data_IF_635817473357
#
_entry.id   IF_635817473357
#
_cell.length_a   1.000
_cell.length_b   1.000
_cell.length_c   1.000
_cell.angle_alpha   90.00
_cell.angle_beta   90.00
_cell.angle_gamma   90.00
#
_symmetry.space_group_name_H-M   'P 1'
#
loop_
_entity.id
_entity.type
_entity.pdbx_description
1 polymer ?
#
# COMPACT_ATOMS: atom_id res chain seq x y z
N UNK A 1 -12.81 0.52 -10.56
CA UNK A 1 -12.31 0.08 -9.67
C UNK A 1 -12.77 -0.55 -8.10
N UNK A 2 -11.70 -1.85 -7.86
CA UNK A 2 -11.84 -2.12 -6.47
C UNK A 2 -11.52 -1.70 -5.22
N UNK A 3 -12.31 -1.39 -4.31
CA UNK A 3 -11.99 -0.54 -2.82
C UNK A 3 -12.02 -1.80 -1.89
N UNK A 4 -10.83 -1.18 -1.54
CA UNK A 4 -10.29 -2.00 -0.24
C UNK A 4 -9.93 -0.92 1.10
N UNK A 5 -9.53 -1.84 2.40
CA UNK A 5 -9.25 -1.12 3.66
C UNK A 5 -7.91 -1.98 3.92
N UNK A 6 -7.02 -0.95 5.12
CA UNK A 6 -5.79 -1.26 5.33
C UNK A 6 -6.43 -1.60 6.52
N UNK A 7 -5.45 -2.59 6.98
CA UNK A 7 -6.17 -3.45 8.77
C UNK A 7 -5.14 -2.55 9.89
N UNK A 8 -4.43 -1.68 9.21
CA UNK A 8 -4.25 -0.41 10.10
C UNK A 8 -5.10 0.29 10.69
N UNK A 9 -6.21 0.22 10.42
CA UNK A 9 -7.32 0.97 10.83
C UNK A 9 -7.45 0.24 12.57
N UNK A 10 -7.14 -0.73 12.75
CA UNK A 10 -7.53 -1.84 13.69
C UNK A 10 -6.79 -2.14 14.89
N UNK A 11 -6.05 -1.61 15.03
CA UNK A 11 -4.94 -1.56 16.21
C UNK A 11 -5.41 -3.04 17.13
N UNK A 12 -6.70 -2.91 17.89
CA UNK A 12 -7.33 -3.32 19.15
C UNK A 12 -8.12 -4.74 18.64
N UNK A 13 -8.72 -4.65 17.68
CA UNK A 13 -9.51 -5.78 17.22
C UNK A 13 -8.96 -6.64 16.27
N UNK A 14 -9.64 -8.06 16.93
CA UNK A 14 -9.92 -9.17 16.64
C UNK A 14 -9.49 -9.28 14.56
N UNK A 15 -8.95 -9.60 14.29
CA UNK A 15 -8.57 -9.43 12.16
C UNK A 15 -10.85 -10.00 11.97
N UNK A 16 -11.32 -11.17 12.78
CA UNK A 16 -12.30 -11.48 12.28
C UNK A 16 -13.37 -10.41 12.10
N UNK A 17 -13.07 -9.50 13.54
CA UNK A 17 -14.27 -7.99 13.80
C UNK A 17 -13.77 -7.30 12.72
N UNK A 18 -12.54 -6.70 12.59
CA UNK A 18 -12.24 -5.85 11.20
C UNK A 18 -12.75 -6.55 10.03
N UNK A 19 -12.14 -7.64 9.43
CA UNK A 19 -13.23 -8.29 8.15
C UNK A 19 -14.85 -8.39 8.16
N UNK A 20 -15.26 -8.54 8.80
CA UNK A 20 -16.79 -8.55 9.36
C UNK A 20 -17.63 -6.84 9.43
N UNK A 21 -16.64 -5.84 10.20
CA UNK A 21 -16.77 -4.49 9.93
C UNK A 21 -16.53 -4.04 8.34
N UNK A 22 -15.75 -4.34 7.34
CA UNK A 22 -15.32 -3.57 6.21
C UNK A 22 -16.65 -4.35 5.34
N UNK A 23 -16.55 -5.56 5.29
CA UNK A 23 -17.86 -6.25 4.55
C UNK A 23 -19.03 -5.52 4.95
N UNK A 24 -19.34 -5.39 6.30
CA UNK A 24 -20.53 -4.43 6.45
C UNK A 24 -20.90 -3.57 5.32
N UNK A 25 -19.50 -2.34 5.53
CA UNK A 25 -19.65 -1.21 4.97
C UNK A 25 -19.63 -0.94 3.37
N UNK A 26 -19.18 -2.71 3.28
CA UNK A 26 -19.32 -2.71 1.28
C UNK A 26 -17.70 -2.71 1.15
N UNK A 27 -17.04 -2.73 1.55
CA UNK A 27 -15.55 -3.11 0.70
C UNK A 27 -15.31 -3.71 -0.01
N UNK A 28 -14.21 -4.09 -1.21
CA UNK A 28 -14.20 -5.13 -1.96
C UNK A 28 -13.07 -6.31 -1.80
N UNK A 29 -12.49 -5.64 -0.96
CA UNK A 29 -11.48 -6.24 0.02
C UNK A 29 -10.69 -5.59 0.98
N UNK A 30 -9.29 -6.50 1.59
CA UNK A 30 -8.95 -6.02 2.53
C UNK A 30 -7.07 -6.22 2.22
N UNK A 31 -6.37 -5.28 2.74
CA UNK A 31 -5.12 -5.23 2.76
C UNK A 31 -4.80 -5.81 4.40
N UNK A 32 -4.03 -6.45 4.22
CA UNK A 32 -3.40 -7.32 5.60
C UNK A 32 -2.01 -6.08 5.97
N UNK A 33 -2.03 -5.54 7.06
CA UNK A 33 -1.06 -4.87 7.90
C UNK A 33 -0.78 -5.65 9.10
N UNK A 34 -1.65 -5.92 9.72
CA UNK A 34 -2.26 -6.30 11.36
C UNK A 34 -3.06 -7.14 10.65
N UNK A 35 -2.87 -8.60 12.24
CA UNK A 35 -3.52 -9.54 12.19
C UNK A 35 -3.82 -9.40 13.98
N UNK A 36 -5.21 -9.39 14.29
CA UNK A 36 -5.21 -8.97 15.95
C UNK A 36 -4.39 -7.87 16.52
N UNK A 37 -4.35 -7.30 15.95
CA UNK A 37 -3.72 -5.76 16.29
C UNK A 37 -2.19 -5.78 16.37
N UNK A 38 -1.08 -7.09 16.02
CA UNK A 38 0.26 -7.08 15.84
C UNK A 38 0.58 -7.02 14.18
N UNK A 39 2.03 -6.72 14.21
CA UNK A 39 2.11 -6.73 12.49
C UNK A 39 2.64 -8.45 12.12
N UNK A 40 2.50 -8.37 10.62
CA UNK A 40 1.91 -9.75 10.01
C UNK A 40 3.60 -10.23 10.28
N UNK A 41 3.84 -11.53 11.37
CA UNK A 41 5.00 -12.13 11.28
C UNK A 41 5.21 -13.15 10.43
N UNK A 42 6.22 -13.19 8.63
CA UNK A 42 5.83 -14.51 8.07
C UNK A 42 6.38 -16.30 8.40
N UNK A 43 7.09 -15.85 9.74
CA UNK A 43 6.87 -17.23 10.13
C UNK A 43 5.91 -17.98 11.01
N UNK A 44 4.71 -17.38 10.91
CA UNK A 44 4.18 -18.01 11.39
C UNK A 44 3.30 -19.63 11.47
N UNK A 45 3.02 -20.07 12.37
CA UNK A 45 2.54 -21.42 12.33
C UNK A 45 1.46 -21.94 10.86
N UNK A 46 1.53 -22.97 9.95
CA UNK A 46 0.21 -23.36 9.18
C UNK A 46 -0.78 -22.94 9.71
N UNK A 47 -1.26 -23.60 10.80
CA UNK A 47 -2.40 -23.31 11.49
C UNK A 47 -3.04 -21.93 11.80
N UNK A 48 -1.97 -20.80 12.01
CA UNK A 48 -2.40 -19.67 11.95
C UNK A 48 -2.88 -19.09 10.69
N UNK A 49 -1.82 -19.32 9.64
CA UNK A 49 -2.11 -18.92 8.22
C UNK A 49 -3.24 -19.66 7.75
N UNK A 50 -3.75 -20.60 7.83
CA UNK A 50 -4.85 -21.43 7.30
C UNK A 50 -6.09 -20.49 8.28
N UNK A 51 -6.10 -20.19 9.76
CA UNK A 51 -6.97 -19.45 9.99
C UNK A 51 -7.32 -18.17 9.36
N UNK A 52 -6.65 -17.34 9.04
CA UNK A 52 -6.53 -16.07 8.51
C UNK A 52 -7.19 -16.26 6.94
N UNK A 53 -6.49 -17.21 6.17
CA UNK A 53 -7.05 -17.24 4.91
C UNK A 53 -8.76 -17.54 5.37
N UNK A 54 -8.94 -18.66 6.16
CA UNK A 54 -10.62 -18.72 6.67
C UNK A 54 -11.49 -17.44 7.28
N UNK A 55 -10.85 -16.71 7.80
CA UNK A 55 -11.46 -15.46 7.94
C UNK A 55 -11.57 -14.91 7.27
N UNK A 56 -10.72 -14.77 6.38
CA UNK A 56 -11.43 -13.78 5.01
C UNK A 56 -12.27 -14.41 3.98
N UNK A 57 -12.09 -15.93 3.79
CA UNK A 57 -12.96 -16.03 2.74
C UNK A 57 -14.85 -16.58 3.57
N UNK A 58 -14.83 -16.95 5.28
CA UNK A 58 -15.96 -16.46 5.76
C UNK A 58 -16.73 -14.94 5.89
N UNK A 59 -15.41 -14.09 5.70
CA UNK A 59 -16.34 -12.48 5.76
C UNK A 59 -16.20 -12.54 3.64
N UNK A 60 -15.93 -13.49 3.22
CA UNK A 60 -16.51 -13.19 1.57
C UNK A 60 -14.92 -11.71 1.06
N UNK A 61 -14.16 -11.32 1.94
CA UNK A 61 -13.22 -10.59 1.30
C UNK A 61 -11.94 -11.21 1.14
N UNK A 62 -11.61 -10.60 -0.17
CA UNK A 62 -10.41 -11.18 -0.80
C UNK A 62 -9.18 -9.78 -0.16
N UNK A 63 -8.26 -11.23 0.07
CA UNK A 63 -6.73 -10.13 0.20
C UNK A 63 -6.05 -9.51 -0.63
N UNK A 64 -6.04 -8.71 -0.83
CA UNK A 64 -5.66 -8.16 -2.16
C UNK A 64 -4.25 -7.88 -2.02
N UNK A 65 -3.61 -7.59 -1.01
CA UNK A 65 -2.08 -7.40 -0.45
C UNK A 65 -1.67 -7.45 0.97
N UNK A 66 -0.43 -8.08 1.00
CA UNK A 66 0.11 -8.25 1.93
C UNK A 66 1.12 -7.34 2.60
N UNK A 67 1.19 -6.40 3.68
CA UNK A 67 2.04 -5.44 4.12
C UNK A 67 3.56 -6.06 5.00
N UNK A 68 4.39 -6.04 4.52
CA UNK A 68 5.45 -6.28 5.22
C UNK A 68 6.31 -5.40 5.65
N UNK A 69 6.99 -5.82 6.71
CA UNK A 69 8.33 -5.00 7.04
C UNK A 69 9.32 -4.84 6.94
N UNK A 70 8.98 -5.20 5.47
CA UNK A 70 10.47 -5.16 4.68
C UNK A 70 11.28 -3.85 4.12
N UNK A 71 12.23 -3.81 4.49
CA UNK A 71 12.88 -2.75 4.00
C UNK A 71 14.30 -3.22 2.82
N UNK A 72 14.05 -2.63 1.41
CA UNK A 72 14.93 -3.12 0.54
C UNK A 72 16.72 -2.82 0.90
N UNK A 73 16.54 -1.77 1.57
CA UNK A 73 18.21 -1.15 2.05
C UNK A 73 18.86 -1.93 3.02
N UNK A 74 17.57 -2.60 4.40
CA UNK A 74 17.58 -3.10 5.29
C UNK A 74 18.77 -4.41 5.23
N UNK A 75 18.64 -5.26 6.09
CA UNK A 75 19.66 -6.34 6.56
C UNK A 75 18.28 -7.48 6.18
N UNK A 76 19.26 -8.75 5.91
CA UNK A 76 18.36 -9.28 4.87
C UNK A 76 17.13 -9.20 4.16
N UNK A 77 16.96 -8.61 3.40
CA UNK A 77 15.97 -8.17 2.57
C UNK A 77 15.06 -9.55 2.16
N UNK A 78 15.75 -10.26 1.44
CA UNK A 78 15.67 -11.07 0.34
C UNK A 78 14.71 -12.05 0.97
N UNK A 79 15.60 -12.87 1.93
CA UNK A 79 14.94 -14.08 2.75
C UNK A 79 13.68 -13.62 3.39
N UNK A 80 13.36 -12.62 3.82
CA UNK A 80 12.33 -11.97 4.26
C UNK A 80 11.19 -11.84 3.04
N UNK A 81 11.64 -11.07 2.21
CA UNK A 81 10.76 -11.26 1.30
C UNK A 81 10.22 -12.56 0.13
N UNK A 82 11.13 -13.77 0.30
CA UNK A 82 10.40 -15.50 -0.01
C UNK A 82 9.82 -15.49 1.21
N UNK A 83 10.05 -15.54 2.09
CA UNK A 83 8.63 -15.72 3.44
C UNK A 83 7.73 -15.07 2.87
N UNK A 84 7.76 -13.54 2.85
CA UNK A 84 6.48 -12.73 2.52
C UNK A 84 5.55 -12.91 0.97
N UNK A 85 6.38 -13.79 0.05
CA UNK A 85 5.91 -14.35 -0.87
C UNK A 85 5.07 -15.57 -0.85
N UNK A 86 5.60 -16.58 -0.12
CA UNK A 86 5.10 -17.93 0.40
C UNK A 86 3.46 -17.48 1.16
N UNK A 87 3.83 -16.97 2.24
CA UNK A 87 2.92 -16.12 3.13
C UNK A 87 1.64 -15.81 2.09
N UNK A 88 1.74 -14.44 1.06
CA UNK A 88 0.96 -14.28 0.79
C UNK A 88 0.75 -15.38 -0.25
N UNK A 89 1.10 -16.18 -0.90
CA UNK A 89 0.45 -17.47 -1.81
C UNK A 89 -0.65 -18.26 -0.87
N UNK A 90 0.13 -18.31 -0.08
CA UNK A 90 -0.94 -19.24 0.83
C UNK A 90 -2.40 -18.79 1.45
N UNK A 91 -2.47 -17.35 1.04
CA UNK A 91 -3.46 -16.44 1.09
C UNK A 91 -4.35 -16.53 0.17
N UNK A 92 -3.42 -16.27 -0.97
CA UNK A 92 -4.07 -16.34 -2.72
C UNK A 92 -4.31 -14.54 -2.71
N UNK A 93 -3.14 -13.59 -1.81
CA UNK A 93 -2.99 -12.38 -2.15
C UNK A 93 -2.26 -11.82 -2.93
N UNK A 94 -2.38 -11.52 -4.62
CA UNK A 94 -1.61 -11.18 -5.13
C UNK A 94 -0.39 -10.17 -5.00
N UNK A 95 -0.42 -10.04 -3.80
CA UNK A 95 0.61 -8.37 -4.16
C UNK A 95 1.44 -8.47 -2.52
N UNK A 96 2.33 -8.37 -2.33
CA UNK A 96 3.44 -8.23 -1.28
C UNK A 96 3.93 -6.91 -1.42
N UNK A 97 3.60 -5.48 -0.47
CA UNK A 97 4.14 -4.57 -0.12
C UNK A 97 5.34 -4.41 0.57
N UNK A 98 6.30 -3.83 0.09
CA UNK A 98 7.68 -3.78 0.66
C UNK A 98 8.19 -2.32 0.66
N UNK A 99 9.01 -1.74 1.82
CA UNK A 99 9.26 -0.59 1.61
C UNK A 99 10.88 -0.22 1.12
N UNK A 100 11.06 0.94 0.55
CA UNK A 100 12.51 1.13 0.02
C UNK A 100 13.53 1.26 1.17
N UNK A 101 12.93 1.38 2.48
CA UNK A 101 14.15 2.11 3.58
C UNK A 101 14.74 3.22 3.05
N UNK A 102 16.06 3.39 3.51
CA UNK A 102 16.80 4.73 3.61
C UNK A 102 17.63 4.56 2.77
N UNK A 103 18.14 5.83 2.10
CA UNK A 103 19.34 6.08 1.21
C UNK A 103 20.30 7.35 1.81
N UNK A 104 21.15 7.36 1.25
CA UNK A 104 22.36 8.10 1.45
C UNK A 104 22.11 9.08 0.78
N UNK A 105 22.71 10.16 1.03
CA UNK A 105 22.65 11.54 0.51
C UNK A 105 23.80 11.81 -0.60
N UNK A 106 24.89 11.30 -0.60
CA UNK A 106 26.16 11.31 -1.64
C UNK A 106 25.73 10.35 -2.96
N UNK A 107 25.29 10.59 -3.83
CA UNK A 107 25.44 10.03 -5.28
C UNK A 107 25.65 8.97 -5.31
N UNK A 108 27.52 8.87 -4.83
CA UNK A 108 27.92 7.03 -5.09
C UNK A 108 27.09 5.79 -4.10
N UNK A 109 27.19 6.43 -2.68
CA UNK A 109 26.85 5.54 -2.16
C UNK A 109 24.75 5.54 -2.16
N UNK A 110 24.02 6.46 -2.71
CA UNK A 110 23.03 6.63 -3.19
C UNK A 110 22.87 5.35 -4.06
N UNK A 111 23.90 5.38 -5.17
CA UNK A 111 23.47 4.59 -6.25
C UNK A 111 23.88 2.98 -5.70
N UNK A 112 24.41 3.09 -5.02
CA UNK A 112 25.31 1.96 -4.56
C UNK A 112 23.99 0.59 -3.92
N UNK A 113 23.22 1.53 -2.90
CA UNK A 113 22.09 1.15 -3.05
C UNK A 113 20.76 1.03 -3.20
N UNK A 114 20.48 1.95 -4.24
CA UNK A 114 19.64 1.67 -5.19
C UNK A 114 19.84 0.67 -5.98
N UNK A 115 21.03 0.15 -6.29
CA UNK A 115 21.60 -1.03 -7.12
C UNK A 115 21.66 -2.39 -5.99
N UNK A 116 21.82 -2.42 -4.84
CA UNK A 116 21.66 -3.20 -3.83
C UNK A 116 19.85 -3.27 -3.98
N UNK A 117 19.48 -2.51 -3.72
CA UNK A 117 17.59 -2.51 -3.79
C UNK A 117 16.98 -3.46 -5.39
N UNK A 118 17.43 -3.17 -6.00
CA UNK A 118 17.10 -3.72 -7.54
C UNK A 118 17.77 -5.06 -7.25
N UNK A 119 18.56 -5.79 -6.82
CA UNK A 119 19.43 -6.49 -7.00
C UNK A 119 18.51 -8.10 -6.23
N UNK A 120 18.06 -6.93 -4.98
CA UNK A 120 17.11 -8.32 -4.09
C UNK A 120 16.34 -8.19 -5.09
N UNK A 121 15.01 -6.99 -5.28
CA UNK A 121 13.90 -7.63 -6.40
C UNK A 121 13.99 -8.29 -7.28
N UNK A 122 15.36 -8.16 -8.43
CA UNK A 122 15.70 -9.27 -9.30
C UNK A 122 15.53 -10.67 -9.07
N UNK A 123 16.22 -11.21 -7.88
CA UNK A 123 16.62 -12.34 -7.40
C UNK A 123 15.58 -12.56 -6.79
N UNK A 124 14.46 -12.01 -6.36
CA UNK A 124 13.00 -12.68 -6.14
C UNK A 124 12.16 -12.53 -7.00
N UNK A 125 12.48 -11.93 -8.30
CA UNK A 125 11.52 -12.32 -9.09
C UNK A 125 10.88 -13.87 -9.61
N UNK A 126 11.76 -14.43 -9.92
CA UNK A 126 11.70 -15.81 -10.20
C UNK A 126 10.64 -16.71 -9.13
N UNK A 127 10.86 -16.13 -7.94
CA UNK A 127 9.30 -16.81 -6.59
C UNK A 127 8.83 -16.14 -6.52
N UNK A 128 8.09 -14.79 -7.12
CA UNK A 128 7.47 -14.26 -7.33
C UNK A 128 6.33 -14.52 -8.69
N UNK A 129 6.78 -15.02 -9.62
CA UNK A 129 6.64 -15.13 -10.80
C UNK A 129 5.76 -16.63 -10.53
N UNK A 130 6.57 -17.74 -10.16
CA UNK A 130 6.64 -19.18 -9.63
C UNK A 130 5.08 -19.29 -8.64
N UNK A 131 4.83 -18.45 -7.84
CA UNK A 131 3.96 -18.10 -6.68
C UNK A 131 2.89 -17.40 -7.50
N UNK A 132 2.85 -16.72 -8.24
CA UNK A 132 2.02 -15.59 -9.06
C UNK A 132 1.74 -14.67 -8.11
N UNK A 133 2.58 -13.89 -7.24
CA UNK A 133 2.61 -12.98 -6.23
C UNK A 133 3.66 -11.81 -6.73
N UNK A 134 2.72 -10.50 -7.32
CA UNK A 134 4.17 -9.29 -7.03
C UNK A 134 4.70 -8.79 -6.23
N UNK A 135 5.29 -7.93 -6.24
CA UNK A 135 6.20 -7.51 -5.41
C UNK A 135 5.87 -5.53 -6.00
N UNK A 136 5.51 -4.93 -4.61
CA UNK A 136 4.71 -3.52 -4.75
C UNK A 136 5.99 -2.60 -3.81
N UNK A 137 6.78 -1.65 -4.57
CA UNK A 137 7.68 -0.64 -3.71
C UNK A 137 6.33 0.32 -2.97
N UNK A 138 6.16 0.31 -2.19
CA UNK A 138 5.59 1.95 -1.85
C UNK A 138 6.33 3.13 -1.84
N UNK A 139 5.75 3.96 -1.77
CA UNK A 139 6.23 5.57 -2.20
C UNK A 139 6.50 5.89 -0.57
N UNK A 140 7.31 6.03 0.34
CA UNK A 140 7.30 5.75 1.41
C UNK A 140 9.07 6.12 1.45
N UNK A 141 9.31 6.19 3.28
CA UNK A 141 10.61 6.10 4.01
C UNK A 141 11.76 7.28 2.48
N UNK A 142 13.03 7.06 2.26
CA UNK A 142 13.73 7.77 1.79
C UNK A 142 13.01 7.77 -0.21
N UNK A 143 12.07 6.76 -0.25
CA UNK A 143 11.43 6.47 -1.56
C UNK A 143 10.34 6.74 -1.79
N UNK A 144 9.79 8.08 -0.73
CA UNK A 144 8.32 9.01 -1.17
C UNK A 144 8.30 9.59 -1.83
N UNK A 145 9.64 10.05 -2.95
CA UNK A 145 9.35 10.63 -4.24
C UNK A 145 9.07 9.59 -5.38
N UNK A 146 8.04 9.73 -5.98
CA UNK A 146 7.95 9.09 -7.29
C UNK A 146 9.01 8.62 -7.98
N UNK A 147 9.55 9.23 -8.20
CA UNK A 147 10.77 9.42 -9.39
C UNK A 147 12.36 8.70 -8.57
N UNK A 148 11.93 8.38 -7.28
CA UNK A 148 13.04 7.37 -6.63
C UNK A 148 12.69 6.36 -7.04
N UNK A 149 11.28 5.49 -6.96
CA UNK A 149 10.87 4.35 -7.31
C UNK A 149 10.88 4.30 -8.61
N UNK A 150 10.51 5.56 -9.58
CA UNK A 150 10.70 4.88 -10.57
C UNK A 150 11.90 4.31 -11.21
N UNK A 151 13.07 5.00 -10.33
CA UNK A 151 14.60 5.09 -10.62
C UNK A 151 15.26 3.57 -10.71
N UNK A 152 14.71 3.37 -9.23
CA UNK A 152 14.87 1.70 -9.02
C UNK A 152 13.97 0.40 -9.70
N UNK A 153 12.86 0.97 -10.24
CA UNK A 153 11.87 -0.35 -11.36
C UNK A 153 12.55 -0.14 -12.52
N UNK A 154 13.23 0.81 -13.24
CA UNK A 154 14.19 1.07 -14.52
C UNK A 154 15.26 -0.13 -14.06
N UNK A 155 15.76 -0.24 -13.12
CA UNK A 155 16.73 -0.85 -12.74
C UNK A 155 16.30 -2.38 -12.79
N UNK A 156 15.18 -2.85 -12.26
CA UNK A 156 14.78 -4.20 -12.33
C UNK A 156 14.02 -5.03 -13.72
N UNK A 157 12.94 -3.94 -14.54
CA UNK A 157 12.21 -4.17 -15.42
C UNK A 157 11.64 -5.37 -15.57
N UNK A 158 10.59 -5.58 -14.50
CA UNK A 158 10.34 -6.80 -14.67
C UNK A 158 8.19 -6.77 -14.41
N UNK A 159 7.40 -7.41 -15.38
CA UNK A 159 6.07 -7.42 -14.58
C UNK A 159 5.73 -7.84 -13.54
N UNK A 160 6.54 -8.54 -12.21
CA UNK A 160 6.55 -8.94 -10.97
C UNK A 160 7.00 -7.70 -10.03
N UNK A 161 7.29 -6.70 -10.65
CA UNK A 161 7.55 -5.79 -9.73
C UNK A 161 7.18 -4.15 -10.48
N UNK A 162 6.42 -3.67 -9.06
CA UNK A 162 5.68 -2.46 -9.49
C UNK A 162 5.79 -1.60 -8.46
N UNK A 163 5.02 -0.24 -8.55
CA UNK A 163 5.19 0.77 -7.10
C UNK A 163 3.70 0.36 -6.67
N UNK A 164 3.68 0.10 -5.32
CA UNK A 164 2.26 0.84 -4.21
C UNK A 164 2.31 2.72 -4.36
N UNK A 165 1.56 3.35 -4.66
CA UNK A 165 1.32 4.74 -4.78
C UNK A 165 0.88 4.91 -3.74
N UNK A 166 1.03 5.09 -2.34
CA UNK A 166 0.60 6.06 -1.39
C UNK A 166 0.15 7.68 -2.03
N UNK A 167 -1.05 8.54 -1.15
CA UNK A 167 -1.04 9.44 -1.71
C UNK A 167 -0.79 10.78 -1.46
N UNK A 168 -0.41 10.61 0.01
CA UNK A 168 0.20 11.42 0.76
C UNK A 168 1.91 11.48 0.76
N UNK A 169 2.04 10.46 0.71
CA UNK A 169 4.30 10.63 0.86
C UNK A 169 4.68 11.09 -0.39
N UNK A 170 4.32 11.46 -1.74
CA UNK A 170 4.86 11.97 -2.84
C UNK A 170 4.39 13.26 -2.71
N UNK A 171 3.22 13.62 -2.62
CA UNK A 171 2.60 14.97 -2.41
C UNK A 171 3.21 15.95 -1.23
N UNK A 172 3.14 14.98 0.18
CA UNK A 172 4.70 16.01 0.90
C UNK A 172 5.40 16.20 0.65
N UNK A 173 6.56 15.70 -0.78
CA UNK A 173 7.79 16.13 -1.03
C UNK A 173 7.37 16.98 -2.50
N UNK A 174 6.25 17.73 -2.34
CA UNK A 174 5.51 18.68 -3.39
C UNK A 174 5.85 17.88 -4.68
N UNK A 175 5.54 16.56 -5.01
CA UNK A 175 5.17 16.13 -6.29
C UNK A 175 3.63 16.12 -6.47
N UNK A 176 2.89 16.27 -7.66
CA UNK A 176 1.38 16.97 -8.17
C UNK A 176 1.24 15.45 -9.03
N UNK A 177 0.16 14.81 -8.68
CA UNK A 177 -0.25 13.74 -9.47
C UNK A 177 -0.04 13.16 -10.66
N UNK A 178 -0.31 14.33 -11.72
CA UNK A 178 -0.20 13.99 -12.71
C UNK A 178 1.61 13.77 -13.40
N UNK A 179 2.36 14.70 -12.31
CA UNK A 179 4.00 13.86 -12.27
C UNK A 179 4.38 12.66 -11.67
N UNK A 180 3.53 12.35 -10.84
CA UNK A 180 3.44 11.05 -10.26
C UNK A 180 3.33 9.81 -10.91
N UNK A 181 2.08 10.06 -11.89
CA UNK A 181 1.44 9.42 -13.11
C UNK A 181 2.49 8.95 -14.13
N UNK A 182 3.07 10.29 -14.28
CA UNK A 182 4.49 10.38 -15.55
C UNK A 182 5.52 9.35 -14.81
N UNK A 183 5.76 9.31 -13.74
CA UNK A 183 6.90 8.57 -13.29
C UNK A 183 6.58 7.28 -12.93
N UNK A 184 5.29 6.86 -12.61
CA UNK A 184 4.86 5.61 -12.69
C UNK A 184 4.50 4.48 -13.31
N UNK A 185 4.17 5.69 -14.42
CA UNK A 185 2.83 4.91 -15.49
C UNK A 185 3.17 3.45 -15.90
N UNK A 186 2.22 2.84 -16.37
CA UNK A 186 1.68 1.44 -16.30
C UNK A 186 2.52 0.42 -15.21
N UNK A 187 3.17 1.34 -14.16
CA UNK A 187 4.20 0.41 -12.91
C UNK A 187 3.05 0.24 -11.50
N UNK A 188 1.92 0.89 -11.42
CA UNK A 188 1.48 1.07 -10.20
C UNK A 188 0.45 -0.42 -10.32
N UNK A 189 0.91 -1.06 -9.01
CA UNK A 189 0.23 -2.39 -8.77
C UNK A 189 -0.60 -2.08 -7.65
N UNK A 190 -0.86 -1.60 -6.39
CA UNK A 190 -1.89 -0.70 -6.04
C UNK A 190 -1.88 1.08 -5.63
N UNK A 191 -3.07 1.55 -5.19
CA UNK A 191 -2.95 3.02 -4.92
C UNK A 191 -3.56 3.08 -3.29
N UNK A 192 -2.80 3.09 -2.52
CA UNK A 192 -3.04 3.51 -1.48
C UNK A 192 -3.86 5.00 -0.77
N UNK A 193 -4.81 5.45 -0.45
CA UNK A 193 -5.51 6.35 -0.20
C UNK A 193 -5.67 6.64 1.28
N UNK A 194 -4.74 8.34 1.54
CA UNK A 194 -4.75 8.93 3.16
C UNK A 194 -5.05 10.31 2.50
N UNK A 195 -5.71 11.46 3.80
CA UNK A 195 -5.59 12.31 3.37
C UNK A 195 -4.77 13.12 4.74
N UNK A 196 -4.50 14.35 4.57
CA UNK A 196 -3.81 14.81 5.57
C UNK A 196 -3.50 16.18 5.56
N UNK A 197 -3.57 16.92 6.53
CA UNK A 197 -2.98 18.62 6.22
C UNK A 197 -2.23 19.07 7.12
N UNK A 198 -1.55 19.68 6.81
CA UNK A 198 -0.30 21.24 7.50
C UNK A 198 -0.46 21.01 8.77
N UNK A 199 0.60 20.56 9.37
CA UNK A 199 0.39 20.18 11.18
C UNK A 199 1.78 20.78 11.52
N UNK A 200 2.12 21.66 11.72
CA UNK A 200 3.66 22.30 11.71
C UNK A 200 4.19 22.59 13.39
N UNK A 201 3.59 21.88 14.46
CA UNK A 201 3.51 21.54 15.56
C UNK A 201 3.81 19.92 15.61
N UNK A 202 3.81 19.16 15.20
CA UNK A 202 3.92 17.64 14.74
C UNK A 202 5.33 17.64 14.11
N UNK A 203 5.96 16.32 14.32
CA UNK A 203 7.26 15.89 14.31
C UNK A 203 8.05 16.01 12.56
N UNK A 204 6.87 15.17 11.96
CA UNK A 204 6.85 14.70 10.59
C UNK A 204 5.69 16.32 9.95
N UNK A 205 5.44 17.24 10.67
CA UNK A 205 4.66 18.55 9.77
C UNK A 205 3.26 18.16 9.51
N UNK A 206 2.41 16.94 9.56
CA UNK A 206 1.34 16.43 8.88
C UNK A 206 0.51 15.90 10.41
N UNK A 207 -0.68 16.52 9.68
CA UNK A 207 -2.03 15.71 10.57
C UNK A 207 -2.85 15.09 9.68
N UNK A 208 -2.79 13.22 9.69
CA UNK A 208 -4.42 12.28 8.71
C UNK A 208 -5.53 13.18 9.30
N UNK A 209 -6.14 13.32 8.65
CA UNK A 209 -7.90 14.02 8.40
C UNK A 209 -8.08 12.67 7.56
N UNK A 210 -9.84 12.52 7.52
CA UNK A 210 -10.50 12.02 6.97
C UNK A 210 -10.54 12.59 5.59
N UNK A 211 -10.75 11.89 4.23
CA UNK A 211 -10.79 12.15 3.04
C UNK A 211 -11.91 13.29 2.76
N UNK A 212 -11.04 14.57 1.81
CA UNK A 212 -11.60 15.33 1.47
C UNK A 212 -11.45 16.70 2.67
N UNK A 213 -11.08 16.30 3.55
CA UNK A 213 -10.79 17.43 4.59
C UNK A 213 -9.36 17.92 4.82
N UNK A 214 -8.41 17.00 3.68
CA UNK A 214 -7.42 18.02 4.23
C UNK A 214 -6.82 18.44 2.96
N UNK A 215 -5.35 18.06 2.49
CA UNK A 215 -4.44 19.28 1.54
C UNK A 215 -4.12 18.07 0.09
N UNK A 216 -4.18 16.85 0.55
CA UNK A 216 -3.94 15.70 -0.21
C UNK A 216 -4.71 15.61 -1.43
N UNK A 217 -4.19 15.98 -2.73
CA UNK A 217 -5.22 16.08 -3.71
C UNK A 217 -5.69 14.20 -4.57
N UNK A 218 -6.24 13.87 -3.51
CA UNK A 218 -7.01 12.42 -3.87
C UNK A 218 -7.60 12.28 -4.87
N UNK A 219 -8.41 13.04 -4.35
CA UNK A 219 -9.43 13.47 -6.57
C UNK A 219 -8.49 13.05 -7.50
N UNK A 220 -7.95 13.86 -7.59
CA UNK A 220 -6.82 14.32 -8.56
C UNK A 220 -5.96 12.88 -9.17
N UNK A 221 -5.57 12.39 -7.91
CA UNK A 221 -4.54 11.34 -8.29
C UNK A 221 -5.59 10.19 -8.58
N UNK A 222 -6.96 10.16 -8.13
CA UNK A 222 -7.99 8.86 -9.20
C UNK A 222 -8.56 9.35 -10.20
N UNK A 223 -8.31 10.76 -10.73
CA UNK A 223 -8.47 11.43 -12.05
C UNK A 223 -7.02 10.76 -13.18
N UNK A 224 -6.14 10.86 -12.15
CA UNK A 224 -4.92 10.54 -13.06
C UNK A 224 -4.72 8.92 -13.18
N UNK A 225 -5.29 8.18 -12.43
CA UNK A 225 -5.03 6.76 -12.27
C UNK A 225 -5.77 6.37 -13.77
N UNK A 226 -7.14 6.94 -13.59
CA UNK A 226 -8.57 6.68 -14.80
C UNK A 226 -7.94 6.90 -16.15
N UNK A 227 -7.36 8.16 -15.70
CA UNK A 227 -6.64 8.18 -17.00
C UNK A 227 -5.33 7.30 -17.66
N UNK A 228 -4.99 7.22 -16.73
CA UNK A 228 -3.67 6.06 -17.11
C UNK A 228 -4.03 4.45 -17.26
N UNK A 229 -5.39 4.38 -17.48
CA UNK A 229 -6.07 3.62 -17.33
C UNK A 229 -5.89 2.56 -16.38
N UNK A 230 -5.58 2.49 -15.33
CA UNK A 230 -5.69 2.03 -13.85
C UNK A 230 -6.75 1.54 -13.47
N UNK A 231 -6.90 0.08 -13.07
CA UNK A 231 -8.23 -0.59 -13.17
C UNK A 231 -7.90 -1.60 -12.07
N UNK A 232 -7.28 -1.41 -11.17
CA UNK A 232 -6.47 -2.43 -9.85
C UNK A 232 -7.44 -1.62 -8.96
N UNK A 233 -6.94 -2.29 -7.60
CA UNK A 233 -7.11 -1.95 -6.20
C UNK A 233 -6.84 -0.50 -5.39
N UNK A 234 -7.86 0.31 -5.14
CA UNK A 234 -7.73 1.25 -3.80
C UNK A 234 -7.90 0.90 -2.82
N UNK A 235 -6.59 0.79 -2.05
CA UNK A 235 -7.29 0.85 -0.98
C UNK A 235 -6.93 1.97 0.09
N UNK A 236 -7.97 2.27 1.30
CA UNK A 236 -7.86 3.35 2.10
C UNK A 236 -7.23 2.72 3.52
N UNK A 237 -5.88 3.34 3.17
CA UNK A 237 -4.56 3.62 4.28
C UNK A 237 -5.55 4.37 5.68
N UNK A 238 -6.16 3.86 6.92
CA UNK A 238 -5.72 4.81 7.64
C UNK A 238 -5.35 3.93 9.02
N UNK A 239 -3.99 4.78 9.39
CA UNK A 239 -3.01 4.75 10.18
C UNK A 239 -3.51 4.70 11.66
N UNK A 240 -4.79 4.49 12.07
CA UNK A 240 -4.90 4.27 13.41
C UNK A 240 -3.81 3.44 14.76
N UNK A 241 -3.16 2.90 13.77
CA UNK A 241 -1.82 2.02 14.58
C UNK A 241 -1.11 3.06 15.06
N UNK A 242 -0.88 4.02 14.28
CA UNK A 242 -0.07 4.91 14.63
C UNK A 242 0.06 5.85 15.22
N UNK A 243 -1.08 6.48 14.80
CA UNK A 243 -2.27 7.83 15.24
C UNK A 243 -3.10 7.33 15.91
N UNK A 244 -2.78 7.46 17.61
CA UNK A 244 -4.00 6.41 18.25
C UNK A 244 -5.02 7.96 18.56
N UNK A 245 -4.88 9.26 18.06
CA UNK A 245 -5.51 10.34 18.40
C UNK A 245 -6.45 10.49 17.02
N UNK A 246 -6.30 9.61 15.90
CA UNK A 246 -7.53 10.24 14.43
C UNK A 246 -8.64 9.39 15.07
N UNK A 247 -9.87 9.37 14.60
CA UNK A 247 -10.92 9.29 14.39
C UNK A 247 -11.22 7.68 14.16
N UNK A 248 -12.06 7.04 15.00
CA UNK A 248 -12.20 5.61 15.07
C UNK A 248 -12.74 5.14 13.67
N UNK A 249 -12.22 3.34 13.07
CA UNK A 249 -12.40 2.84 12.18
C UNK A 249 -14.05 2.55 11.92
N UNK A 250 -14.84 2.72 12.71
CA UNK A 250 -15.95 2.70 12.38
C UNK A 250 -16.64 4.30 12.15
N UNK A 251 -16.14 5.18 12.64
CA UNK A 251 -16.55 6.78 12.09
C UNK A 251 -15.64 6.93 10.49
N UNK A 252 -14.29 6.46 10.03
CA UNK A 252 -13.38 6.65 8.99
C UNK A 252 -13.95 5.89 8.19
N UNK A 253 -13.79 4.76 8.05
CA UNK A 253 -14.05 4.07 7.00
C UNK A 253 -14.99 3.98 5.79
N UNK A 254 -16.12 3.76 6.69
CA UNK A 254 -17.64 4.32 6.17
C UNK A 254 -17.41 5.59 5.20
N UNK A 255 -17.27 6.73 6.22
CA UNK A 255 -17.11 8.24 5.37
C UNK A 255 -15.76 7.69 4.03
N UNK A 256 -15.02 7.26 4.38
CA UNK A 256 -13.91 7.21 3.48
C UNK A 256 -14.43 6.38 1.79
N UNK A 257 -15.16 5.21 2.12
CA UNK A 257 -15.78 4.75 1.13
C UNK A 257 -16.98 5.27 0.58
N UNK A 258 -17.76 6.17 0.97
CA UNK A 258 -19.15 6.60 0.50
C UNK A 258 -18.38 8.13 -0.47
N UNK A 259 -17.42 8.77 0.25
CA UNK A 259 -16.58 9.68 -0.73
C UNK A 259 -15.78 9.25 -1.59
N UNK A 260 -15.26 7.94 -1.56
CA UNK A 260 -14.30 7.51 -2.70
C UNK A 260 -15.24 6.86 -3.81
N UNK A 261 -16.55 6.55 -3.85
CA UNK A 261 -17.48 5.75 -4.52
C UNK A 261 -17.82 7.03 -5.31
N UNK A 262 -18.87 8.24 -4.64
CA UNK A 262 -18.48 9.27 -4.79
C UNK A 262 -17.58 10.01 -6.60
N UNK A 263 -16.67 9.96 -5.78
CA UNK A 263 -15.42 10.49 -6.80
C UNK A 263 -15.37 9.89 -7.92
N UNK A 264 -15.28 8.69 -7.81
CA UNK A 264 -14.64 7.52 -8.57
C UNK A 264 -16.06 7.70 -9.80
N UNK A 265 -17.47 7.97 -9.18
CA UNK A 265 -18.54 7.62 -9.94
C UNK A 265 -18.56 8.86 -11.21
N UNK A 266 -18.39 10.07 -10.23
CA UNK A 266 -18.07 11.10 -11.34
C UNK A 266 -17.18 11.36 -11.97
N UNK A 267 -16.10 10.77 -11.73
CA UNK A 267 -14.92 10.93 -12.89
C UNK A 267 -14.99 9.78 -13.83
N UNK A 268 -16.05 8.75 -13.94
CA UNK A 268 -16.05 7.94 -15.05
C UNK A 268 -16.99 8.44 -15.56
N UNK A 269 -18.15 9.51 -14.82
CA UNK A 269 -19.31 9.67 -16.08
C UNK A 269 -18.54 11.05 -17.11
N UNK A 270 -17.77 11.60 -16.32
CA UNK A 270 -17.16 12.69 -17.19
C UNK A 270 -15.95 12.47 -17.91
N UNK A 271 -16.03 11.29 -18.20
CA UNK A 271 -15.02 11.01 -19.00
C UNK A 271 -15.52 9.85 -20.29
N UNK A 272 -16.47 10.20 -20.34
CA UNK A 272 -17.90 9.39 -21.34
C UNK A 272 -18.10 10.80 -22.44
#
# INVERSE_FOLDING_TARGET
MRLAFSTLAFPAAPLATALSLGRSWGYDGVELRLIDGELIDPSMPAAARTAVRRAADAAGLPIMAVDSSIRLTGEEPEADLHRFLELASDWESPLVRVFGGTLAEEKPARQAQLGAAARVLAASVPAAERLGVRIGVETHDAFSASAVVAELLALVDSPWVGAVWDSHHPHRMGERPAEIQRNLAGRVLLAQVKDARRAPERDDGWQLVPLGEGEVPVREMLRQLLAGGYQNWISVEWEKRWHPEIADPETALPQHLELLRGWLAGLEEGAR
#
